data_IF_006964113525
#
_entry.id   IF_006964113525
#
_cell.length_a   1.000
_cell.length_b   1.000
_cell.length_c   1.000
_cell.angle_alpha   90.00
_cell.angle_beta   90.00
_cell.angle_gamma   90.00
#
_symmetry.space_group_name_H-M   'P 1'
#
loop_
_entity.id
_entity.type
_entity.pdbx_description
1 polymer ?
#
# COMPACT_ATOMS: atom_id res chain seq x y z
N UNK A 1 -26.95 29.41 -59.99
CA UNK A 1 -25.66 28.68 -59.11
C UNK A 1 -26.05 29.25 -57.93
N UNK A 2 -26.29 27.99 -57.08
CA UNK A 2 -26.89 28.08 -55.60
C UNK A 2 -25.90 27.14 -54.88
N UNK A 3 -25.15 28.17 -54.12
CA UNK A 3 -24.48 27.97 -53.18
C UNK A 3 -25.02 27.71 -51.72
N UNK A 4 -24.60 25.69 -51.54
CA UNK A 4 -25.00 24.84 -49.97
C UNK A 4 -23.62 25.55 -49.12
N UNK A 5 -23.94 26.30 -48.15
CA UNK A 5 -22.91 26.32 -46.96
C UNK A 5 -23.23 24.81 -46.65
N UNK A 6 -22.29 24.05 -46.15
CA UNK A 6 -22.08 23.06 -44.52
C UNK A 6 -22.53 23.67 -43.42
N UNK A 7 -23.76 23.21 -43.12
CA UNK A 7 -24.35 22.86 -41.67
C UNK A 7 -22.89 22.65 -40.74
N UNK A 8 -21.99 22.82 -40.24
CA UNK A 8 -21.17 22.20 -38.96
C UNK A 8 -21.88 21.83 -37.89
N UNK A 9 -21.93 20.90 -37.43
CA UNK A 9 -22.75 20.00 -36.06
C UNK A 9 -21.65 20.42 -35.32
N UNK A 10 -21.71 21.38 -34.34
CA UNK A 10 -20.77 21.07 -33.43
C UNK A 10 -21.48 20.09 -32.05
N UNK A 11 -20.10 19.45 -31.69
CA UNK A 11 -20.83 18.15 -30.49
C UNK A 11 -20.28 19.17 -29.29
N UNK A 12 -20.88 19.42 -28.71
CA UNK A 12 -20.81 20.03 -27.33
C UNK A 12 -20.45 18.72 -26.30
N UNK A 13 -19.31 18.26 -26.12
CA UNK A 13 -19.17 17.59 -24.73
C UNK A 13 -19.36 18.02 -23.37
N UNK A 14 -20.72 17.56 -22.90
CA UNK A 14 -21.03 17.89 -21.67
C UNK A 14 -19.60 17.69 -20.48
N UNK A 15 -18.86 17.80 -20.16
CA UNK A 15 -17.85 17.44 -19.52
C UNK A 15 -18.88 17.49 -18.17
N UNK A 16 -19.62 16.34 -17.41
CA UNK A 16 -20.06 16.62 -16.32
C UNK A 16 -19.60 16.54 -15.04
N UNK A 17 -20.02 17.68 -13.99
CA UNK A 17 -18.99 17.74 -13.13
C UNK A 17 -19.34 16.64 -11.85
N UNK A 18 -17.78 16.51 -11.26
CA UNK A 18 -17.73 15.67 -10.47
C UNK A 18 -18.27 15.68 -9.07
N UNK A 19 -19.31 14.47 -9.06
CA UNK A 19 -20.20 14.04 -7.70
C UNK A 19 -19.42 14.24 -6.37
N UNK A 20 -20.21 14.81 -5.55
CA UNK A 20 -19.57 15.02 -4.13
C UNK A 20 -18.75 13.87 -3.29
N UNK A 21 -19.31 13.07 -3.83
CA UNK A 21 -18.49 11.38 -3.63
C UNK A 21 -17.12 11.43 -4.58
N UNK A 22 -17.01 12.41 -5.65
CA UNK A 22 -15.62 12.22 -6.10
C UNK A 22 -14.87 13.24 -5.70
N UNK A 23 -15.49 14.75 -5.08
CA UNK A 23 -14.86 15.61 -5.13
C UNK A 23 -14.41 15.17 -2.94
N UNK A 24 -14.90 14.45 -2.46
CA UNK A 24 -14.67 13.80 -1.26
C UNK A 24 -13.66 13.24 -0.91
N UNK A 25 -13.32 12.11 -2.18
CA UNK A 25 -12.26 11.30 -2.24
C UNK A 25 -10.89 11.96 -2.94
N UNK A 26 -10.96 13.15 -3.66
CA UNK A 26 -10.21 13.94 -4.19
C UNK A 26 -9.35 14.70 -3.13
N UNK A 27 -9.91 15.05 -2.64
CA UNK A 27 -9.33 15.66 -0.93
C UNK A 27 -8.07 14.65 0.39
N UNK A 28 -8.92 13.13 0.06
CA UNK A 28 -8.41 12.47 1.07
C UNK A 28 -7.20 11.97 0.77
N UNK A 29 -6.18 11.86 1.81
CA UNK A 29 -4.68 11.77 2.23
C UNK A 29 -4.73 10.93 3.46
N UNK A 30 -3.86 10.06 3.59
CA UNK A 30 -3.37 9.66 4.68
C UNK A 30 -2.46 10.46 5.73
N UNK A 31 -2.56 10.56 6.95
CA UNK A 31 -1.37 10.71 7.98
C UNK A 31 -1.15 10.05 8.92
N UNK A 32 -1.47 8.56 9.20
CA UNK A 32 -1.35 7.36 9.65
C UNK A 32 -1.82 6.27 8.63
N UNK A 33 -0.87 5.33 8.93
CA UNK A 33 -1.57 3.57 8.70
C UNK A 33 -0.98 2.99 9.68
N UNK A 34 -2.06 2.40 9.65
CA UNK A 34 -1.83 0.69 11.12
C UNK A 34 -2.17 -0.34 10.46
N UNK A 35 -1.21 -1.23 10.60
CA UNK A 35 -1.43 -2.80 10.45
C UNK A 35 -1.23 -3.22 11.97
N UNK A 36 -2.53 -4.66 11.79
CA UNK A 36 -2.42 -5.33 12.52
C UNK A 36 -2.13 -6.81 12.19
N UNK A 37 -1.23 -7.23 12.48
CA UNK A 37 -1.07 -8.26 12.09
C UNK A 37 -1.54 -9.92 12.80
N UNK A 38 -2.27 -9.85 13.96
CA UNK A 38 -3.40 -10.72 13.96
C UNK A 38 -4.81 -10.95 13.86
N UNK A 39 -5.32 -9.28 13.57
CA UNK A 39 -6.45 -9.68 12.88
C UNK A 39 -6.23 -9.14 11.69
N UNK A 40 -5.06 -9.33 10.71
CA UNK A 40 -4.95 -9.03 9.15
C UNK A 40 -5.84 -8.06 8.95
N UNK A 41 -5.52 -7.07 9.57
CA UNK A 41 -6.16 -5.55 8.94
C UNK A 41 -5.14 -4.84 8.66
N UNK A 42 -5.65 -3.49 7.73
CA UNK A 42 -4.85 -2.65 7.55
C UNK A 42 -5.77 -1.17 7.48
N UNK A 43 -5.56 -0.22 8.52
CA UNK A 43 -6.34 0.80 8.43
C UNK A 43 -5.48 2.06 7.66
N UNK A 44 -6.40 2.57 7.14
CA UNK A 44 -5.97 4.17 6.74
C UNK A 44 -6.38 5.16 7.22
N UNK A 45 -5.82 6.12 7.75
CA UNK A 45 -6.15 7.02 8.65
C UNK A 45 -6.00 8.79 8.32
N UNK A 46 -6.79 9.80 8.17
CA UNK A 46 -6.93 10.83 8.44
C UNK A 46 -7.59 11.93 9.48
N UNK A 47 -7.11 12.49 9.73
CA UNK A 47 -7.50 13.74 11.00
C UNK A 47 -7.67 12.44 12.12
N UNK A 48 -7.29 11.51 12.53
CA UNK A 48 -7.89 10.47 13.69
C UNK A 48 -8.76 9.72 13.39
N UNK A 49 -9.29 9.46 11.96
CA UNK A 49 -10.74 8.96 11.60
C UNK A 49 -10.41 7.84 10.41
N UNK A 50 -10.42 6.29 10.26
CA UNK A 50 -10.39 5.38 9.42
C UNK A 50 -11.14 6.04 8.47
N UNK A 51 -10.28 5.98 7.11
CA UNK A 51 -11.00 6.25 6.10
C UNK A 51 -11.30 4.84 5.08
N UNK A 52 -10.53 4.38 5.14
CA UNK A 52 -10.17 3.15 4.61
C UNK A 52 -9.50 2.04 5.82
N UNK A 53 -10.38 0.69 5.66
CA UNK A 53 -10.04 -0.63 6.25
C UNK A 53 -10.11 -1.81 5.09
N UNK A 54 -8.65 -2.36 5.19
CA UNK A 54 -8.69 -3.82 4.34
C UNK A 54 -8.23 -4.60 5.24
N UNK A 55 -8.87 -5.89 4.84
CA UNK A 55 -8.54 -7.29 5.69
C UNK A 55 -7.82 -8.12 4.67
N UNK A 56 -7.63 -9.21 5.20
CA UNK A 56 -7.42 -10.61 5.26
C UNK A 56 -5.88 -10.14 4.60
N UNK A 57 -5.07 -9.54 5.15
CA UNK A 57 -3.44 -9.60 5.28
C UNK A 57 -3.16 -10.55 4.70
N UNK A 58 -1.75 -10.42 3.61
CA UNK A 58 -1.13 -11.80 3.50
C UNK A 58 0.32 -11.42 3.91
N UNK A 59 1.23 -12.42 4.53
CA UNK A 59 2.71 -12.39 5.25
C UNK A 59 3.40 -13.23 5.09
N UNK A 60 4.52 -13.13 5.58
CA UNK A 60 5.21 -14.67 5.19
C UNK A 60 5.07 -15.64 6.65
N UNK A 61 5.68 -16.43 5.88
CA UNK A 61 5.44 -18.38 6.48
C UNK A 61 5.63 -18.23 7.90
N UNK A 62 6.31 -17.50 8.77
CA UNK A 62 6.66 -16.85 10.32
C UNK A 62 5.71 -15.49 10.53
N UNK A 63 4.18 -15.25 10.27
CA UNK A 63 3.68 -14.07 10.74
C UNK A 63 3.52 -13.26 12.01
N UNK A 64 3.80 -14.20 13.16
CA UNK A 64 3.86 -14.05 14.42
C UNK A 64 5.75 -13.56 15.12
N UNK A 65 5.06 -12.39 15.48
CA UNK A 65 6.23 -11.73 16.32
C UNK A 65 7.44 -10.43 15.16
N UNK A 66 7.71 -10.00 15.69
CA UNK A 66 8.61 -9.24 15.08
C UNK A 66 9.95 -9.45 14.40
N UNK A 67 9.70 -8.69 13.13
CA UNK A 67 11.26 -9.49 12.37
C UNK A 67 12.41 -9.25 13.06
N UNK A 68 13.35 -9.67 12.70
CA UNK A 68 14.59 -10.02 13.67
C UNK A 68 16.12 -9.81 12.73
N UNK A 69 15.99 -10.35 11.35
CA UNK A 69 16.79 -11.13 10.76
C UNK A 69 16.26 -11.15 9.21
N UNK A 70 17.44 -10.66 8.53
CA UNK A 70 17.15 -11.70 6.93
C UNK A 70 16.79 -12.93 7.23
N UNK A 71 15.66 -13.27 6.13
CA UNK A 71 15.14 -15.00 6.24
C UNK A 71 14.46 -15.18 7.62
N UNK A 72 13.76 -14.79 8.38
CA UNK A 72 13.22 -15.06 9.13
C UNK A 72 11.70 -14.99 9.35
N UNK A 73 11.41 -14.72 7.64
CA UNK A 73 9.86 -14.50 7.35
C UNK A 73 8.87 -13.96 7.92
N UNK A 74 9.21 -12.79 8.23
CA UNK A 74 8.63 -12.10 9.61
C UNK A 74 8.36 -10.86 9.06
N UNK A 75 7.31 -9.86 9.36
CA UNK A 75 7.10 -8.84 9.09
C UNK A 75 7.33 -8.18 10.71
N UNK A 76 8.35 -6.79 10.21
CA UNK A 76 8.50 -5.55 11.52
C UNK A 76 7.42 -5.68 11.97
N UNK A 77 7.46 -5.39 13.47
CA UNK A 77 6.36 -4.50 14.48
C UNK A 77 7.02 -3.28 15.17
N UNK A 78 6.01 -2.74 15.15
CA UNK A 78 6.81 -0.99 15.58
C UNK A 78 5.95 0.32 14.72
N UNK A 79 6.99 1.39 15.12
CA UNK A 79 6.89 2.36 14.40
C UNK A 79 7.50 2.64 13.18
N UNK A 80 7.61 3.29 11.99
CA UNK A 80 7.97 2.91 10.87
C UNK A 80 7.70 4.30 10.19
N UNK A 81 7.80 4.73 8.90
CA UNK A 81 7.40 5.49 7.71
C UNK A 81 6.94 4.68 6.45
N UNK A 82 6.66 4.81 5.43
CA UNK A 82 6.04 4.52 4.04
C UNK A 82 6.97 5.77 3.42
N UNK A 83 8.01 5.63 3.24
CA UNK A 83 9.40 6.62 2.65
C UNK A 83 9.48 6.71 1.53
N UNK A 84 8.85 5.75 0.17
CA UNK A 84 9.01 5.88 -1.03
C UNK A 84 8.46 4.62 -1.42
N UNK A 85 6.86 5.14 -2.75
CA UNK A 85 5.91 4.93 -3.33
C UNK A 85 7.08 3.71 -4.55
N UNK A 86 6.96 3.11 -5.29
CA UNK A 86 7.85 2.01 -5.95
C UNK A 86 6.69 1.81 -7.29
N UNK A 87 6.50 2.58 -8.35
CA UNK A 87 5.66 2.01 -9.44
C UNK A 87 5.80 0.70 -10.36
N UNK A 88 7.38 0.51 -10.29
CA UNK A 88 8.17 -0.74 -11.38
C UNK A 88 7.98 -1.61 -10.27
N UNK A 89 7.48 -2.13 -9.07
CA UNK A 89 6.99 -3.28 -8.31
C UNK A 89 6.49 -5.12 -9.49
N UNK A 90 7.69 -5.64 -9.06
CA UNK A 90 7.19 -6.57 -9.38
C UNK A 90 6.04 -7.49 -8.92
N UNK A 91 5.73 -6.40 -7.87
CA UNK A 91 4.03 -7.18 -7.53
C UNK A 91 2.98 -5.52 -7.15
N UNK A 92 3.13 -5.66 -8.86
CA UNK A 92 2.24 -4.34 -9.56
C UNK A 92 2.25 -2.81 -8.78
N UNK A 93 2.29 -2.58 -7.65
CA UNK A 93 2.62 -1.61 -6.93
C UNK A 93 2.85 -1.41 -5.22
N UNK A 94 4.33 -1.02 -4.86
CA UNK A 94 4.41 -0.90 -3.27
C UNK A 94 4.57 0.09 -2.71
N UNK A 95 4.81 0.61 -1.73
CA UNK A 95 5.02 1.09 -0.89
C UNK A 95 6.12 0.74 0.23
N UNK A 96 7.32 1.31 0.19
CA UNK A 96 8.12 1.11 1.37
C UNK A 96 8.22 1.13 2.64
N UNK A 97 8.42 0.30 3.29
CA UNK A 97 8.79 0.78 4.94
C UNK A 97 10.23 0.71 5.29
N UNK A 98 10.56 1.66 6.15
CA UNK A 98 11.75 2.21 6.61
C UNK A 98 12.35 1.34 7.79
N UNK A 99 11.92 -0.10 7.35
CA UNK A 99 12.70 -0.73 8.02
C UNK A 99 14.12 -1.50 7.51
N UNK A 100 15.27 -1.30 8.26
CA UNK A 100 15.41 -1.54 9.71
C UNK A 100 15.49 -0.22 10.11
N UNK A 101 15.02 0.49 11.39
CA UNK A 101 15.31 1.45 12.10
C UNK A 101 16.69 1.27 12.98
N UNK A 102 17.13 2.13 13.90
CA UNK A 102 18.24 2.05 14.68
C UNK A 102 18.20 0.91 15.54
N UNK A 103 17.27 0.64 15.89
CA UNK A 103 17.23 -0.37 17.19
C UNK A 103 16.95 -1.71 16.65
N UNK A 104 16.83 -1.71 15.25
CA UNK A 104 16.61 -3.71 14.53
C UNK A 104 17.89 -3.55 14.71
N UNK A 105 18.68 -2.85 13.37
CA UNK A 105 19.63 -2.66 13.54
C UNK A 105 21.12 -3.05 14.40
N UNK A 106 20.62 -2.59 15.38
CA UNK A 106 21.45 -2.46 16.72
C UNK A 106 21.42 -3.89 17.36
N UNK A 107 19.70 -4.44 17.19
CA UNK A 107 19.78 -5.83 17.77
C UNK A 107 20.46 -7.18 16.98
N UNK A 108 20.46 -6.56 15.75
CA UNK A 108 21.02 -7.84 14.34
C UNK A 108 22.33 -7.87 15.04
N UNK A 109 23.08 -6.47 14.33
CA UNK A 109 24.53 -6.36 15.14
C UNK A 109 25.06 -7.20 15.95
N UNK A 110 24.44 -6.91 17.23
CA UNK A 110 24.72 -7.30 18.19
C UNK A 110 24.95 -8.85 18.88
N UNK A 111 24.64 -9.46 17.29
CA UNK A 111 24.22 -10.99 17.19
C UNK A 111 24.31 -11.44 16.20
N UNK A 112 25.67 -10.83 15.18
CA UNK A 112 26.66 -10.98 14.25
C UNK A 112 26.08 -11.62 12.86
N UNK A 113 24.53 -10.86 12.60
CA UNK A 113 23.35 -10.90 11.90
C UNK A 113 22.65 -9.65 11.19
N UNK A 114 22.36 -10.47 10.10
CA UNK A 114 22.14 -8.78 8.97
C UNK A 114 20.28 -8.94 9.49
N UNK A 115 19.67 -7.93 9.78
CA UNK A 115 18.23 -7.57 9.82
C UNK A 115 17.30 -7.76 8.68
N UNK A 116 18.15 -7.55 7.61
CA UNK A 116 17.62 -7.65 6.41
C UNK A 116 17.28 -5.97 5.87
N UNK A 117 16.02 -5.90 5.15
CA UNK A 117 15.48 -5.23 4.45
C UNK A 117 14.61 -5.37 3.65
N UNK A 118 13.94 -4.17 2.89
CA UNK A 118 13.19 -4.22 1.63
C UNK A 118 11.81 -4.75 1.90
N UNK A 119 11.15 -4.05 3.30
CA UNK A 119 9.61 -4.97 3.84
C UNK A 119 9.31 -3.53 2.53
N UNK A 120 7.86 -3.99 1.99
CA UNK A 120 6.80 -2.60 1.63
C UNK A 120 5.74 -3.77 2.02
N UNK A 121 4.52 -3.04 1.55
CA UNK A 121 3.29 -3.17 1.45
C UNK A 121 3.02 -2.88 -0.33
N UNK A 122 2.64 -4.44 -0.84
CA UNK A 122 2.42 -4.34 -1.81
C UNK A 122 0.96 -5.22 -2.31
N UNK A 123 1.28 -5.14 -3.66
CA UNK A 123 -0.08 -5.88 -4.49
C UNK A 123 0.58 -7.50 -4.68
N UNK A 124 0.04 -8.35 -5.86
CA UNK A 124 0.24 -9.32 -5.83
C UNK A 124 0.94 -9.46 -7.74
N UNK A 125 1.44 -10.69 -7.20
CA UNK A 125 3.06 -10.99 -8.83
C UNK A 125 2.59 -10.27 -9.51
N UNK A 126 2.84 -9.70 -10.63
CA UNK A 126 2.59 -9.49 -12.10
C UNK A 126 2.06 -9.99 -12.75
N UNK A 127 0.54 -9.70 -13.72
CA UNK A 127 -0.03 -10.63 -14.33
C UNK A 127 -1.34 -11.22 -13.67
N UNK A 128 -1.30 -11.15 -12.60
CA UNK A 128 -2.45 -11.89 -11.23
C UNK A 128 -3.51 -10.88 -11.74
N UNK A 129 -5.03 -11.19 -12.18
CA UNK A 129 -6.39 -10.83 -11.69
C UNK A 129 -6.23 -9.42 -10.92
N UNK A 130 -6.64 -8.41 -11.21
CA UNK A 130 -7.56 -7.27 -10.06
C UNK A 130 -7.41 -7.24 -8.57
N UNK A 131 -8.33 -8.69 -8.54
CA UNK A 131 -9.07 -9.14 -7.40
C UNK A 131 -8.84 -10.17 -7.04
N UNK A 132 -7.91 -10.97 -7.74
CA UNK A 132 -6.97 -12.28 -6.99
C UNK A 132 -5.93 -12.27 -6.27
N UNK A 133 -5.66 -13.26 -5.35
CA UNK A 133 -5.04 -13.31 -4.40
C UNK A 133 -4.38 -14.77 -4.55
N UNK A 134 -2.57 -14.87 -4.41
CA UNK A 134 -2.08 -15.86 -4.15
C UNK A 134 -2.84 -16.35 -2.66
N UNK A 135 -3.04 -17.88 -2.77
CA UNK A 135 -3.28 -18.14 -1.85
C UNK A 135 -2.29 -18.99 -0.57
N UNK A 136 -3.00 -18.39 1.09
CA UNK A 136 -1.96 -17.84 1.91
C UNK A 136 -1.06 -17.41 2.21
N UNK A 137 -0.36 -17.10 2.84
CA UNK A 137 0.80 -16.25 3.45
C UNK A 137 1.88 -16.96 2.19
N UNK A 138 2.50 -15.84 1.57
CA UNK A 138 3.67 -15.87 0.48
C UNK A 138 4.76 -15.51 0.87
N UNK A 139 5.20 -13.87 1.06
CA UNK A 139 5.87 -13.43 1.15
C UNK A 139 6.94 -13.70 2.05
N UNK A 140 8.39 -13.23 1.93
CA UNK A 140 9.40 -13.24 2.98
C UNK A 140 9.33 -11.89 3.93
N UNK A 141 8.18 -11.71 4.74
CA UNK A 141 7.59 -10.81 5.24
C UNK A 141 7.24 -9.10 5.09
N UNK A 142 7.37 -8.47 3.38
CA UNK A 142 6.43 -8.03 3.06
C UNK A 142 4.52 -8.13 3.58
N UNK A 143 4.16 -6.90 3.61
CA UNK A 143 2.65 -6.84 3.58
C UNK A 143 1.70 -7.09 2.04
N UNK A 144 1.28 -8.42 1.84
CA UNK A 144 0.59 -8.33 0.65
C UNK A 144 -1.00 -7.79 0.83
N UNK A 145 -1.97 -7.44 -0.17
CA UNK A 145 -2.69 -7.27 -0.52
C UNK A 145 -3.12 -7.39 -2.32
N UNK A 146 -4.95 -7.24 -2.68
CA UNK A 146 -4.83 -7.61 -4.00
C UNK A 146 -4.92 -6.12 -4.54
N UNK A 147 -4.24 -6.16 -6.24
CA UNK A 147 -4.15 -5.16 -7.29
C UNK A 147 -5.08 -4.19 -6.64
N UNK A 148 -6.14 -4.37 -6.75
CA UNK A 148 -7.13 -3.48 -6.08
C UNK A 148 -7.08 -2.22 -5.22
N UNK A 149 -7.04 -3.12 -4.29
CA UNK A 149 -6.62 -2.76 -2.95
C UNK A 149 -5.21 -1.69 -2.35
N UNK A 150 -4.15 -1.98 -3.11
CA UNK A 150 -2.89 -1.82 -2.99
C UNK A 150 -2.86 -0.43 -4.22
N UNK A 151 -3.86 0.05 -4.94
CA UNK A 151 -3.97 0.77 -6.14
C UNK A 151 -4.85 2.12 -5.20
N UNK A 152 -5.85 1.05 -4.46
CA UNK A 152 -6.35 2.75 -3.78
C UNK A 152 -5.16 3.18 -2.55
N UNK A 153 -4.90 2.08 -1.57
CA UNK A 153 -3.72 2.53 -1.39
C UNK A 153 -2.83 3.98 -1.74
N UNK A 154 -2.59 3.52 -2.25
CA UNK A 154 -1.15 4.27 -3.23
C UNK A 154 -1.85 5.28 -3.36
N UNK A 155 -2.73 5.55 -4.14
CA UNK A 155 -3.28 7.12 -3.94
C UNK A 155 -3.76 8.01 -3.34
N UNK A 156 -3.72 7.14 -1.89
CA UNK A 156 -4.20 7.91 -0.21
C UNK A 156 -3.02 8.11 0.50
N UNK A 157 -1.83 7.39 0.10
CA UNK A 157 -1.07 7.34 1.14
C UNK A 157 0.34 8.25 0.63
N UNK A 158 0.79 9.11 0.93
CA UNK A 158 1.88 9.86 0.24
C UNK A 158 3.36 9.41 1.14
N UNK A 159 4.35 9.78 0.45
CA UNK A 159 5.66 9.53 0.85
C UNK A 159 5.61 10.83 2.62
N UNK A 160 6.22 9.66 2.93
CA UNK A 160 6.56 9.88 4.46
C UNK A 160 5.44 10.05 5.58
N UNK A 161 4.13 8.99 5.25
CA UNK A 161 3.19 8.84 5.98
C UNK A 161 3.71 7.71 7.38
N UNK A 162 3.28 8.35 8.19
CA UNK A 162 3.75 6.97 9.45
C UNK A 162 3.13 6.05 9.33
N UNK A 163 3.47 5.02 9.64
CA UNK A 163 2.86 3.61 9.70
C UNK A 163 3.27 2.83 11.41
N UNK A 164 2.32 2.26 11.99
CA UNK A 164 2.60 1.63 13.12
C UNK A 164 1.84 0.00 12.76
N UNK A 165 2.76 -0.84 12.84
CA UNK A 165 2.24 -2.31 12.36
C UNK A 165 2.25 -2.72 14.31
N UNK A 166 1.25 -3.28 14.44
CA UNK A 166 1.19 -4.24 15.83
C UNK A 166 1.05 -5.82 15.80
N UNK A 167 1.52 -6.33 16.90
CA UNK A 167 1.54 -7.69 16.86
C UNK A 167 0.20 -8.38 16.44
#
# INVERSE_FOLDING_TARGET
MRFLAPLSLLLAVLAGAPTLAQQARAGEKADLVVVDKSERTLWVYQDGKAIRTYRGLQFGDAPRGHKRFQGDEKTPEGRYTLDYANPQSSYYLSLHVSYPNAQDRAYAQARGRSPGGDIFIHGQPNGMPFDERVEGDWTDGCIALSNREIAEIWSLVPDGTPIHIRP
#
